data_IF_274653699148
#
_entry.id   IF_274653699148
#
_cell.length_a   1.000
_cell.length_b   1.000
_cell.length_c   1.000
_cell.angle_alpha   90.00
_cell.angle_beta   90.00
_cell.angle_gamma   90.00
#
_symmetry.space_group_name_H-M   'P 1'
#
loop_
_entity.id
_entity.type
_entity.pdbx_description
1 polymer ?
#
# COMPACT_ATOMS: atom_id res chain seq x y z
N UNK A 1 9.94 -5.43 37.92
CA UNK A 1 9.84 -6.46 36.74
C UNK A 1 9.75 -4.99 35.41
N UNK A 2 11.03 -5.28 34.87
CA UNK A 2 10.97 -4.00 33.72
C UNK A 2 9.94 -4.51 32.71
N UNK A 3 8.91 -4.75 32.54
CA UNK A 3 8.07 -5.21 31.04
C UNK A 3 8.78 -4.55 29.97
N UNK A 4 9.74 -4.99 29.12
CA UNK A 4 10.00 -5.22 27.48
C UNK A 4 8.66 -5.17 26.45
N UNK A 5 8.35 -3.62 26.05
CA UNK A 5 7.18 -3.90 25.22
C UNK A 5 7.73 -4.47 23.71
N UNK A 6 7.24 -5.86 23.50
CA UNK A 6 7.71 -6.40 22.87
C UNK A 6 7.03 -6.19 20.97
N UNK A 7 7.43 -5.54 20.53
CA UNK A 7 6.88 -5.58 18.95
C UNK A 7 6.25 -5.91 17.77
N UNK A 8 5.62 -6.84 18.46
CA UNK A 8 4.55 -7.75 17.89
C UNK A 8 3.28 -6.74 16.98
N UNK A 9 3.01 -5.51 17.90
CA UNK A 9 2.50 -4.24 17.37
C UNK A 9 1.85 -3.63 16.24
N UNK A 10 3.17 -3.64 15.34
CA UNK A 10 2.82 -2.93 13.90
C UNK A 10 2.44 -3.93 13.07
N UNK A 11 1.80 -5.23 13.25
CA UNK A 11 1.12 -5.87 12.42
C UNK A 11 -0.56 -5.82 12.30
N UNK A 12 -1.22 -5.47 13.43
CA UNK A 12 -2.33 -5.21 13.63
C UNK A 12 -3.13 -4.00 12.81
N UNK A 13 -1.91 -3.22 12.68
CA UNK A 13 -2.96 -1.51 12.03
C UNK A 13 -2.80 -2.15 10.30
N UNK A 14 -2.29 -3.83 10.03
CA UNK A 14 -2.31 -4.10 8.26
C UNK A 14 -3.27 -4.89 8.32
N UNK A 15 -4.29 -5.55 9.26
CA UNK A 15 -4.99 -6.51 8.92
C UNK A 15 -6.48 -6.42 8.33
N UNK A 16 -6.82 -4.76 8.20
CA UNK A 16 -7.80 -4.53 7.09
C UNK A 16 -7.93 -4.28 6.00
N UNK A 17 -6.54 -4.63 5.12
CA UNK A 17 -6.88 -4.90 3.96
C UNK A 17 -6.70 -5.98 3.37
N UNK A 18 -7.70 -6.86 3.02
CA UNK A 18 -7.85 -8.14 2.02
C UNK A 18 -7.86 -7.26 0.68
N UNK A 19 -6.97 -8.24 0.16
CA UNK A 19 -7.20 -8.12 -0.97
C UNK A 19 -7.46 -7.41 -2.00
N UNK A 20 -7.64 -6.26 -2.79
CA UNK A 20 -7.57 -5.98 -3.90
C UNK A 20 -6.50 -6.02 -4.90
N UNK A 21 -6.59 -7.02 -6.15
CA UNK A 21 -5.76 -6.94 -7.09
C UNK A 21 -5.26 -5.74 -7.71
N UNK A 22 -3.57 -5.90 -7.52
CA UNK A 22 -2.47 -5.38 -7.84
C UNK A 22 -2.35 -4.79 -8.96
N UNK A 23 -3.15 -3.25 -9.20
CA UNK A 23 -2.64 -2.59 -10.41
C UNK A 23 -3.06 -1.08 -10.26
N UNK A 24 -2.20 0.08 -10.10
CA UNK A 24 -2.13 1.33 -9.97
C UNK A 24 -1.31 2.13 -9.12
N UNK A 25 -0.17 2.22 -9.12
CA UNK A 25 0.36 3.16 -8.39
C UNK A 25 0.83 4.77 -9.01
N UNK A 26 -0.13 5.38 -8.38
CA UNK A 26 0.18 7.08 -9.17
C UNK A 26 1.07 7.38 -8.97
N UNK A 27 2.15 7.72 -9.92
CA UNK A 27 3.01 8.65 -9.88
C UNK A 27 3.25 9.60 -9.87
N UNK A 28 3.55 10.55 -8.79
CA UNK A 28 2.92 12.05 -8.51
C UNK A 28 3.41 12.86 -9.73
N UNK A 29 2.86 13.56 -10.14
CA UNK A 29 3.54 14.69 -11.24
C UNK A 29 3.91 15.77 -10.53
N UNK A 30 5.27 16.60 -11.13
CA UNK A 30 5.35 17.52 -10.38
C UNK A 30 4.38 19.11 -10.46
N UNK A 31 5.06 20.02 -9.42
CA UNK A 31 4.19 20.98 -8.93
C UNK A 31 4.09 22.36 -9.87
N UNK A 32 3.61 22.66 -10.73
CA UNK A 32 3.85 23.95 -11.54
C UNK A 32 4.30 25.23 -10.67
N UNK A 33 5.23 26.22 -11.37
CA UNK A 33 6.00 27.06 -10.90
C UNK A 33 4.81 28.31 -10.66
N UNK A 34 4.90 29.04 -9.49
CA UNK A 34 3.83 30.03 -9.17
C UNK A 34 4.60 31.00 -9.52
N UNK A 35 3.73 31.85 -11.19
CA UNK A 35 4.13 32.92 -11.58
C UNK A 35 3.66 34.48 -10.83
N UNK A 36 4.84 35.38 -10.39
CA UNK A 36 4.38 36.09 -9.15
C UNK A 36 3.54 37.55 -10.10
N UNK A 37 2.14 37.64 -9.62
CA UNK A 37 1.71 39.08 -10.11
C UNK A 37 1.72 40.00 -9.07
N UNK A 38 2.27 40.99 -9.09
CA UNK A 38 2.39 42.33 -8.33
C UNK A 38 1.32 42.98 -8.26
N UNK A 39 0.59 43.19 -7.13
CA UNK A 39 -0.23 44.07 -7.26
C UNK A 39 -0.36 44.57 -5.48
N UNK A 40 -0.70 46.27 -5.22
CA UNK A 40 -0.06 46.78 -4.56
C UNK A 40 -0.51 47.37 -3.04
N UNK A 41 0.29 47.89 -2.32
CA UNK A 41 0.57 47.59 -0.79
C UNK A 41 -0.62 48.21 -0.30
N UNK A 42 -1.38 47.48 0.83
CA UNK A 42 -2.25 48.17 2.02
C UNK A 42 -1.64 47.94 3.19
N UNK A 43 -1.43 48.60 4.36
CA UNK A 43 -0.24 49.31 5.31
C UNK A 43 -0.39 48.10 6.71
N UNK A 44 0.65 48.09 7.19
CA UNK A 44 1.22 47.00 8.33
C UNK A 44 0.23 47.59 9.24
N UNK A 45 -0.55 46.59 9.96
CA UNK A 45 -0.74 46.41 10.86
C UNK A 45 0.29 45.16 11.54
N UNK A 46 1.26 45.90 12.88
CA UNK A 46 2.22 44.75 13.22
C UNK A 46 1.61 43.68 14.14
N UNK A 47 1.29 42.86 13.74
CA UNK A 47 1.39 41.21 14.09
C UNK A 47 2.37 40.49 14.23
N UNK A 48 3.06 41.05 15.61
CA UNK A 48 4.48 39.56 16.01
C UNK A 48 4.01 38.21 15.71
N UNK A 49 4.96 38.05 14.18
CA UNK A 49 4.91 36.91 14.40
C UNK A 49 5.65 35.94 15.42
N UNK A 50 4.68 34.53 15.65
CA UNK A 50 5.35 34.22 16.56
C UNK A 50 6.62 33.82 16.18
N UNK A 51 7.22 33.68 17.70
CA UNK A 51 8.79 33.52 17.63
C UNK A 51 8.83 32.04 17.01
N UNK A 52 9.94 31.51 15.97
CA UNK A 52 9.96 30.19 15.28
C UNK A 52 10.37 29.45 17.26
N UNK A 53 9.79 28.03 16.76
CA UNK A 53 9.97 27.21 18.28
C UNK A 53 11.48 26.89 18.02
N UNK A 54 12.31 26.65 18.93
CA UNK A 54 13.45 26.21 19.02
C UNK A 54 13.61 24.95 17.96
N UNK A 55 14.73 24.47 17.12
CA UNK A 55 14.42 23.87 16.42
C UNK A 55 15.37 22.63 17.45
N UNK A 56 14.47 21.34 16.92
CA UNK A 56 15.08 21.08 17.59
C UNK A 56 16.19 19.72 17.43
N UNK A 57 16.89 19.59 18.83
CA UNK A 57 18.11 18.64 18.58
C UNK A 57 18.28 17.74 18.00
N UNK A 58 19.10 17.22 17.60
CA UNK A 58 19.20 16.12 16.19
C UNK A 58 19.13 15.30 17.48
N UNK A 59 18.17 13.65 16.51
CA UNK A 59 17.94 13.08 17.22
C UNK A 59 19.43 12.08 17.48
N UNK A 60 19.75 11.49 18.92
CA UNK A 60 21.43 10.82 19.03
C UNK A 60 21.46 9.66 18.16
N UNK A 61 22.41 9.68 17.82
CA UNK A 61 22.79 8.36 17.08
C UNK A 61 22.46 6.84 18.08
N UNK A 62 22.88 7.52 19.29
CA UNK A 62 22.77 5.92 19.95
C UNK A 62 21.73 6.74 21.00
N UNK A 63 20.62 6.28 20.92
CA UNK A 63 19.16 6.65 21.58
C UNK A 63 19.82 6.39 23.65
N UNK A 64 18.83 7.13 24.13
CA UNK A 64 19.19 6.73 25.49
C UNK A 64 18.20 5.85 26.34
N UNK A 65 18.03 5.34 27.15
CA UNK A 65 17.64 4.24 27.37
C UNK A 65 16.04 4.33 27.64
N UNK A 66 15.83 5.88 28.24
CA UNK A 66 14.35 6.12 27.94
C UNK A 66 14.15 7.26 27.10
N UNK A 67 13.59 7.07 25.99
CA UNK A 67 13.16 8.24 25.05
C UNK A 67 12.08 9.23 25.41
N UNK A 68 11.10 8.70 26.14
CA UNK A 68 10.18 9.66 26.77
C UNK A 68 9.41 8.95 27.75
N UNK A 69 8.41 10.06 28.53
CA UNK A 69 7.53 9.25 29.33
C UNK A 69 6.42 9.78 29.13
N UNK A 70 5.53 8.60 29.27
CA UNK A 70 3.73 9.08 29.09
C UNK A 70 3.36 8.66 30.48
N UNK A 71 2.50 9.73 31.40
CA UNK A 71 2.06 9.78 32.05
C UNK A 71 3.18 9.21 33.54
N UNK A 72 4.21 8.54 33.14
CA UNK A 72 5.22 8.79 34.13
C UNK A 72 5.51 6.62 33.46
N UNK A 73 4.83 6.38 32.25
CA UNK A 73 5.17 5.26 31.59
C UNK A 73 6.62 5.54 30.77
N UNK A 74 7.61 4.87 30.81
CA UNK A 74 8.45 4.89 30.14
C UNK A 74 8.25 4.46 28.93
N UNK A 75 8.49 4.85 27.42
CA UNK A 75 8.74 4.23 26.10
C UNK A 75 10.53 4.12 26.33
N UNK A 76 11.58 3.08 25.63
CA UNK A 76 12.34 3.15 25.68
C UNK A 76 13.45 3.45 24.40
N UNK A 77 14.60 3.64 24.24
CA UNK A 77 15.28 3.82 23.14
C UNK A 77 15.39 2.21 22.28
N UNK A 78 15.19 1.22 22.91
CA UNK A 78 15.58 -0.21 21.95
C UNK A 78 13.98 -0.35 21.08
N UNK A 79 13.08 0.02 22.15
CA UNK A 79 11.68 0.26 21.51
C UNK A 79 11.44 0.86 20.17
N UNK A 80 11.91 2.24 20.48
CA UNK A 80 12.08 2.86 19.60
C UNK A 80 12.84 2.66 18.24
N UNK A 81 14.32 2.08 18.20
CA UNK A 81 15.05 1.69 17.59
C UNK A 81 14.30 0.02 16.62
N UNK A 82 13.58 -0.54 17.76
CA UNK A 82 13.31 -1.86 16.95
C UNK A 82 11.45 -1.56 16.23
N UNK A 83 10.98 -0.83 16.46
CA UNK A 83 9.71 -0.09 15.77
C UNK A 83 10.46 0.80 14.15
N UNK A 84 11.73 1.51 14.34
CA UNK A 84 12.01 2.19 13.35
C UNK A 84 12.62 1.06 12.34
N UNK A 85 13.67 -0.34 12.82
CA UNK A 85 13.58 -1.30 11.73
C UNK A 85 12.69 -1.83 11.29
N UNK A 86 11.66 -1.85 11.98
CA UNK A 86 10.67 -2.32 11.68
C UNK A 86 9.80 -2.02 9.91
N UNK A 87 9.99 -0.90 10.38
CA UNK A 87 9.46 -0.16 8.63
C UNK A 87 10.84 -0.02 8.19
N UNK A 88 11.92 0.06 8.59
CA UNK A 88 13.31 -0.19 7.45
C UNK A 88 12.93 -1.27 6.77
N UNK A 89 13.16 -2.20 7.51
CA UNK A 89 12.60 -3.53 6.99
C UNK A 89 11.53 -3.81 5.73
N UNK A 90 10.78 -2.94 5.52
CA UNK A 90 8.88 -2.70 4.82
C UNK A 90 9.55 -1.86 3.38
N UNK A 91 10.24 -0.65 4.07
CA UNK A 91 10.04 0.17 3.01
C UNK A 91 11.40 0.34 2.46
N UNK A 92 12.72 0.21 2.82
CA UNK A 92 14.14 0.10 2.83
C UNK A 92 14.73 0.84 3.74
N UNK A 93 16.05 1.00 3.44
CA UNK A 93 16.89 1.86 4.48
C UNK A 93 16.95 3.32 4.34
N UNK A 94 16.43 3.50 5.84
CA UNK A 94 16.30 5.03 5.92
C UNK A 94 17.52 6.03 5.46
N UNK A 95 16.97 7.43 4.99
CA UNK A 95 17.93 7.92 3.71
C UNK A 95 18.53 8.69 5.38
N UNK A 96 20.09 8.72 6.05
CA UNK A 96 20.64 9.74 6.86
C UNK A 96 19.74 11.25 7.25
N UNK A 97 19.31 12.06 6.25
CA UNK A 97 18.50 13.23 6.36
C UNK A 97 16.96 12.72 6.42
N UNK A 98 16.84 11.98 6.49
CA UNK A 98 15.19 11.86 6.96
C UNK A 98 15.08 10.96 8.70
N UNK A 99 16.44 10.82 8.90
CA UNK A 99 16.31 9.97 10.24
C UNK A 99 15.83 10.43 11.14
N UNK A 100 15.64 11.71 12.04
CA UNK A 100 15.30 12.50 12.84
C UNK A 100 13.83 12.69 12.59
N UNK A 101 13.45 13.06 11.28
CA UNK A 101 11.77 12.91 10.58
C UNK A 101 11.13 11.62 11.16
N UNK A 102 11.90 10.61 10.66
CA UNK A 102 11.41 9.17 11.12
C UNK A 102 11.23 8.72 12.56
N UNK A 103 12.00 9.00 13.23
CA UNK A 103 12.30 8.89 14.27
C UNK A 103 11.16 9.22 15.31
N UNK A 104 11.42 10.72 15.18
CA UNK A 104 10.30 11.14 15.98
C UNK A 104 9.21 11.24 15.28
N UNK A 105 8.97 10.85 14.12
CA UNK A 105 7.35 10.81 13.60
C UNK A 105 6.61 9.48 14.42
N UNK A 106 7.67 8.27 14.36
CA UNK A 106 7.62 6.98 15.22
C UNK A 106 7.29 7.05 16.74
N UNK A 107 7.70 7.52 17.52
CA UNK A 107 8.15 8.07 18.63
C UNK A 107 6.95 8.87 18.98
N UNK A 108 6.31 9.86 17.99
CA UNK A 108 5.11 10.19 18.89
C UNK A 108 3.63 9.24 18.07
N UNK A 109 3.95 8.38 17.01
CA UNK A 109 2.50 7.05 16.96
C UNK A 109 2.64 6.43 18.70
N UNK A 110 4.23 6.18 19.02
CA UNK A 110 4.36 5.13 20.08
C UNK A 110 3.84 6.01 21.56
N UNK A 111 3.95 6.82 21.39
CA UNK A 111 3.40 8.04 22.29
C UNK A 111 1.87 7.93 22.27
N UNK A 112 1.02 7.89 21.39
CA UNK A 112 -0.49 7.74 21.15
C UNK A 112 -0.72 6.24 21.26
N UNK A 113 -0.46 5.78 20.84
CA UNK A 113 -0.58 3.92 21.17
C UNK A 113 -0.27 4.18 22.69
N UNK A 114 0.35 4.27 23.27
CA UNK A 114 0.56 4.18 24.84
C UNK A 114 -0.54 5.08 25.49
N UNK A 115 -1.15 6.14 25.24
CA UNK A 115 -2.46 7.00 25.29
C UNK A 115 -3.31 6.15 25.26
N UNK A 116 -3.88 5.66 24.58
CA UNK A 116 -4.74 4.59 23.86
C UNK A 116 -5.13 3.71 24.96
N UNK A 117 -3.80 2.52 25.19
CA UNK A 117 -3.97 1.56 26.01
C UNK A 117 -4.51 2.26 27.48
N UNK A 118 -3.53 3.47 27.62
CA UNK A 118 -4.11 3.73 29.18
C UNK A 118 -5.14 4.40 29.52
N UNK A 119 -6.01 4.71 28.03
CA UNK A 119 -7.32 5.26 28.46
C UNK A 119 -8.19 3.89 28.43
N UNK A 120 -7.78 3.20 27.45
CA UNK A 120 -8.84 1.64 27.41
C UNK A 120 -8.65 0.89 28.89
N UNK A 121 -7.55 1.00 29.47
CA UNK A 121 -7.37 0.14 31.28
C UNK A 121 -8.28 1.30 31.84
N UNK A 122 -8.13 2.39 31.54
CA UNK A 122 -9.21 3.91 32.86
C UNK A 122 -10.56 3.40 32.38
N UNK A 123 -11.01 3.21 31.21
CA UNK A 123 -12.24 2.98 31.19
C UNK A 123 -12.73 1.23 31.04
N UNK A 124 -12.25 0.55 31.76
CA UNK A 124 -12.09 -0.94 31.93
C UNK A 124 -12.67 -1.48 30.70
N UNK A 125 -11.80 -0.68 29.28
CA UNK A 125 -12.07 -1.74 28.14
C UNK A 125 -11.92 -3.52 28.22
N UNK A 126 -12.65 -4.28 28.13
CA UNK A 126 -12.71 -6.01 28.31
C UNK A 126 -12.37 -6.51 26.58
N UNK A 127 -11.16 -7.32 26.75
CA UNK A 127 -11.22 -7.72 25.76
C UNK A 127 -11.32 -9.55 26.20
N UNK A 128 -12.07 -10.24 25.61
CA UNK A 128 -12.34 -11.65 26.14
C UNK A 128 -11.44 -12.56 25.92
N UNK A 129 -10.70 -13.60 26.24
CA UNK A 129 -9.36 -14.22 26.37
C UNK A 129 -9.88 -15.38 25.31
N UNK A 130 -11.08 -15.10 24.65
CA UNK A 130 -11.55 -15.92 23.12
C UNK A 130 -10.48 -15.44 21.80
N UNK A 131 -10.62 -14.16 22.20
CA UNK A 131 -10.47 -13.02 21.10
C UNK A 131 -9.01 -13.03 21.05
N UNK A 132 -8.53 -12.66 22.04
CA UNK A 132 -7.06 -12.89 22.31
C UNK A 132 -6.54 -14.06 21.68
N UNK A 133 -7.17 -15.03 22.03
CA UNK A 133 -6.48 -16.19 21.58
C UNK A 133 -6.09 -16.80 20.38
N UNK A 134 -7.41 -16.20 19.40
CA UNK A 134 -7.62 -16.26 18.00
C UNK A 134 -6.94 -14.95 17.46
N UNK A 135 -6.26 -14.02 17.90
CA UNK A 135 -5.69 -13.55 17.32
C UNK A 135 -4.26 -13.63 17.55
N UNK A 136 -4.17 -14.29 18.87
CA UNK A 136 -2.56 -14.86 18.89
C UNK A 136 -2.25 -16.43 17.67
N UNK A 137 -3.58 -16.95 17.16
CA UNK A 137 -3.23 -17.99 16.94
C UNK A 137 -2.84 -18.03 15.18
N UNK A 138 -3.59 -16.71 14.78
CA UNK A 138 -3.41 -15.82 13.51
C UNK A 138 -1.87 -15.50 13.62
N UNK A 139 -1.56 -14.68 14.52
CA UNK A 139 0.17 -14.57 14.35
C UNK A 139 1.25 -15.73 14.42
N UNK A 140 0.62 -16.76 14.76
CA UNK A 140 1.11 -17.70 14.80
C UNK A 140 1.28 -18.78 13.54
N UNK A 141 0.37 -18.55 13.09
CA UNK A 141 -0.30 -18.85 11.45
C UNK A 141 0.99 -18.25 10.11
N UNK A 142 1.50 -16.93 10.74
CA UNK A 142 1.86 -16.62 9.51
C UNK A 142 3.73 -17.09 9.68
N UNK A 143 4.15 -17.60 10.52
CA UNK A 143 4.90 -18.49 10.72
C UNK A 143 4.92 -20.10 10.22
N UNK A 144 5.71 -20.44 9.24
CA UNK A 144 5.79 -21.65 8.76
C UNK A 144 5.88 -22.89 9.47
N UNK A 145 6.19 -22.94 10.57
CA UNK A 145 6.22 -23.89 11.71
C UNK A 145 5.91 -23.58 12.96
N UNK A 146 5.98 -24.04 13.72
CA UNK A 146 5.77 -23.77 15.24
C UNK A 146 7.37 -23.05 15.84
N UNK A 147 8.38 -24.12 15.81
CA UNK A 147 9.91 -23.94 15.53
C UNK A 147 10.00 -22.91 15.09
N UNK A 148 9.75 -22.19 14.16
CA UNK A 148 10.44 -20.80 13.59
C UNK A 148 9.39 -19.60 14.95
N UNK A 149 8.35 -19.55 15.38
CA UNK A 149 7.55 -19.30 15.84
C UNK A 149 7.95 -19.15 17.17
N UNK A 150 8.86 -20.05 17.48
CA UNK A 150 9.17 -20.05 19.30
C UNK A 150 10.66 -19.63 19.05
N UNK A 151 11.39 -19.74 17.65
CA UNK A 151 12.73 -19.37 17.67
C UNK A 151 12.31 -17.75 17.16
N UNK A 152 11.47 -17.21 16.76
CA UNK A 152 11.22 -15.82 16.74
C UNK A 152 10.74 -15.28 18.20
N UNK A 153 10.37 -16.08 18.95
CA UNK A 153 10.37 -15.43 20.16
C UNK A 153 11.30 -15.03 21.25
N UNK A 154 12.03 -16.30 21.07
CA UNK A 154 13.85 -16.42 21.72
C UNK A 154 14.50 -14.93 21.26
N UNK A 155 14.40 -15.24 19.84
CA UNK A 155 14.96 -14.01 19.47
C UNK A 155 14.66 -12.74 19.67
N UNK A 156 13.59 -12.39 20.07
CA UNK A 156 12.97 -11.11 19.89
C UNK A 156 13.30 -11.12 21.99
N UNK A 157 14.16 -12.13 22.66
CA UNK A 157 13.52 -12.15 23.98
C UNK A 157 12.45 -11.75 24.89
N UNK A 158 11.33 -12.40 24.09
CA UNK A 158 9.79 -12.52 24.58
C UNK A 158 9.29 -13.80 24.62
N UNK A 159 7.55 -13.80 25.29
CA UNK A 159 7.48 -14.72 25.60
C UNK A 159 6.34 -15.15 24.86
N UNK A 160 5.37 -16.06 25.10
CA UNK A 160 3.96 -16.45 24.23
C UNK A 160 2.88 -15.56 25.26
N UNK A 161 3.63 -16.11 26.25
CA UNK A 161 2.04 -14.49 27.71
C UNK A 161 2.73 -13.34 27.24
N UNK A 162 3.92 -12.62 27.48
CA UNK A 162 3.61 -11.25 26.74
C UNK A 162 3.35 -11.05 25.10
N UNK A 163 3.13 -11.74 24.59
CA UNK A 163 2.73 -11.38 23.13
C UNK A 163 1.34 -11.22 23.57
N UNK A 164 0.86 -12.52 24.83
CA UNK A 164 -0.47 -12.37 24.25
C UNK A 164 -1.14 -10.87 25.48
N UNK A 165 -0.45 -10.19 25.78
CA UNK A 165 -0.29 -9.33 27.13
C UNK A 165 -0.50 -8.04 26.09
N UNK A 166 0.15 -8.12 25.28
CA UNK A 166 0.59 -7.26 23.75
C UNK A 166 -0.80 -7.24 23.32
N UNK A 167 -0.87 -7.99 22.94
CA UNK A 167 -2.44 -7.88 21.78
C UNK A 167 -3.53 -7.68 22.35
N UNK A 168 -3.75 -8.57 23.60
CA UNK A 168 -4.83 -7.99 24.77
C UNK A 168 -4.80 -5.69 24.86
N UNK A 169 -4.00 -5.53 24.66
CA UNK A 169 -3.80 -4.17 25.16
C UNK A 169 -3.87 -3.32 23.72
N UNK A 170 -3.82 -3.96 22.71
CA UNK A 170 -3.95 -3.33 21.31
C UNK A 170 -5.51 -3.51 20.67
N UNK A 171 -5.99 -4.91 21.46
CA UNK A 171 -7.27 -5.00 21.06
C UNK A 171 -7.96 -4.37 21.87
N UNK A 172 -7.46 -3.99 22.96
CA UNK A 172 -8.63 -2.72 23.68
C UNK A 172 -8.27 -1.72 23.38
N UNK A 173 -7.30 -1.55 23.20
CA UNK A 173 -7.25 0.37 22.27
C UNK A 173 -7.84 0.39 21.29
N UNK A 174 -7.73 -1.12 19.86
CA UNK A 174 -8.85 -0.67 19.34
C UNK A 174 -10.32 -0.57 19.25
N UNK A 175 -10.67 -1.20 20.22
CA UNK A 175 -11.90 -1.31 21.13
C UNK A 175 -12.70 -0.12 21.17
N UNK A 176 -11.35 0.33 22.45
CA UNK A 176 -11.60 2.49 22.42
C UNK A 176 -11.85 2.90 21.22
N UNK A 177 -10.74 3.00 20.49
CA UNK A 177 -11.26 3.67 19.25
C UNK A 177 -12.60 3.74 18.81
N UNK A 178 -12.79 2.45 18.36
CA UNK A 178 -13.90 2.18 17.77
C UNK A 178 -15.28 2.64 18.70
N UNK A 179 -15.39 2.67 19.42
CA UNK A 179 -16.26 3.25 20.43
C UNK A 179 -16.72 4.61 20.48
N UNK A 180 -15.28 5.03 20.17
CA UNK A 180 -15.45 6.60 20.44
C UNK A 180 -15.48 7.41 18.84
N UNK A 181 -15.52 6.85 17.54
CA UNK A 181 -15.59 7.32 16.30
C UNK A 181 -17.03 6.53 15.38
N UNK A 182 -16.96 5.83 16.05
CA UNK A 182 -18.02 4.79 15.32
C UNK A 182 -19.45 5.65 14.78
N UNK A 183 -20.00 6.51 15.68
CA UNK A 183 -20.71 7.41 15.08
C UNK A 183 -20.33 8.67 14.28
N UNK A 184 -19.05 8.74 14.51
CA UNK A 184 -18.46 10.28 13.55
C UNK A 184 -18.24 9.40 11.63
N UNK A 185 -17.43 8.57 11.74
CA UNK A 185 -17.39 8.28 10.76
C UNK A 185 -18.27 7.97 9.23
N UNK A 186 -19.60 7.55 9.55
CA UNK A 186 -20.38 7.48 8.84
C UNK A 186 -20.18 8.52 7.40
N UNK A 187 -20.28 7.99 6.69
CA UNK A 187 -20.39 8.86 4.93
C UNK A 187 -21.42 9.27 4.77
N UNK A 188 -22.22 10.38 4.47
CA UNK A 188 -23.31 10.57 3.90
C UNK A 188 -23.35 10.82 2.59
N UNK A 189 -24.42 10.50 2.04
CA UNK A 189 -24.88 10.62 0.28
C UNK A 189 -24.15 11.48 -0.33
N UNK A 190 -24.05 12.80 0.35
CA UNK A 190 -23.85 14.11 -0.47
C UNK A 190 -22.32 14.39 -0.36
N UNK A 191 -21.62 13.40 0.45
CA UNK A 191 -20.07 13.59 0.69
C UNK A 191 -19.41 12.63 -0.73
N UNK A 192 -20.46 11.59 -1.06
CA UNK A 192 -19.71 10.93 -2.48
C UNK A 192 -19.74 11.61 -3.63
N UNK A 193 -21.35 12.38 -3.44
CA UNK A 193 -21.37 12.93 -4.62
C UNK A 193 -20.67 14.18 -4.73
N UNK A 194 -20.38 14.76 -4.17
CA UNK A 194 -19.33 15.97 -3.70
C UNK A 194 -17.52 15.38 -3.76
N UNK A 195 -17.40 14.24 -3.33
CA UNK A 195 -16.29 13.88 -3.57
C UNK A 195 -15.71 13.34 -5.25
N UNK A 196 -16.89 12.94 -5.99
CA UNK A 196 -17.23 12.88 -7.05
C UNK A 196 -16.63 13.32 -8.75
N UNK A 197 -17.84 14.51 -7.86
CA UNK A 197 -17.84 15.80 -8.81
C UNK A 197 -16.41 16.72 -8.78
N UNK A 198 -15.96 16.98 -7.60
CA UNK A 198 -14.79 17.88 -7.32
C UNK A 198 -13.47 16.78 -7.72
N UNK A 199 -13.64 15.41 -8.26
CA UNK A 199 -12.51 14.39 -8.26
C UNK A 199 -12.40 13.93 -9.57
N UNK A 200 -13.39 14.16 -10.50
CA UNK A 200 -13.58 13.88 -11.90
C UNK A 200 -12.50 13.29 -13.09
N UNK A 201 -11.57 13.76 -12.83
CA UNK A 201 -9.84 13.42 -13.38
C UNK A 201 -9.73 12.11 -12.89
N UNK A 202 -9.92 11.91 -11.54
CA UNK A 202 -9.19 10.37 -10.80
C UNK A 202 -10.29 9.26 -11.38
N UNK A 203 -11.54 9.77 -11.97
CA UNK A 203 -12.17 8.66 -12.19
C UNK A 203 -12.30 8.78 -13.81
N UNK A 204 -11.38 8.92 -14.40
CA UNK A 204 -10.88 9.17 -15.78
C UNK A 204 -10.43 7.51 -16.27
N UNK A 205 -11.02 6.74 -17.10
CA UNK A 205 -10.13 5.26 -17.40
C UNK A 205 -9.84 5.48 -18.86
N UNK A 206 -8.34 5.30 -18.61
CA UNK A 206 -8.11 5.34 -20.34
C UNK A 206 -8.49 4.27 -21.32
N UNK A 207 -7.64 4.03 -22.53
CA UNK A 207 -8.43 3.29 -23.47
C UNK A 207 -7.71 1.69 -22.49
N UNK A 208 -8.98 0.95 -23.00
CA UNK A 208 -7.97 -0.84 -22.62
C UNK A 208 -8.20 -1.71 -23.53
N UNK A 209 -7.15 -2.35 -23.72
CA UNK A 209 -7.68 -3.58 -24.72
C UNK A 209 -7.68 -4.98 -24.11
N UNK A 210 -8.60 -5.84 -24.60
CA UNK A 210 -8.66 -7.27 -24.01
C UNK A 210 -7.71 -8.24 -25.31
N UNK A 211 -6.87 -8.74 -25.28
CA UNK A 211 -5.91 -9.43 -26.18
C UNK A 211 -5.15 -10.55 -25.31
N UNK A 212 -5.30 -11.60 -26.57
CA UNK A 212 -4.63 -12.97 -26.41
C UNK A 212 -3.40 -12.77 -27.50
N UNK A 213 -2.27 -13.28 -26.80
CA UNK A 213 -1.44 -13.97 -27.29
C UNK A 213 -0.63 -15.21 -27.67
N UNK A 214 0.32 -15.67 -28.50
CA UNK A 214 0.95 -16.34 -28.60
C UNK A 214 2.39 -16.03 -28.56
N UNK A 215 3.45 -16.20 -27.42
CA UNK A 215 4.51 -16.19 -27.11
C UNK A 215 5.51 -16.96 -27.69
N UNK A 216 6.44 -16.33 -28.61
CA UNK A 216 8.05 -17.66 -28.77
C UNK A 216 8.94 -16.78 -28.54
N UNK A 217 9.73 -17.58 -27.28
CA UNK A 217 10.47 -16.77 -26.73
C UNK A 217 12.01 -17.46 -27.11
N UNK A 218 12.65 -16.08 -26.63
CA UNK A 218 14.07 -16.03 -27.01
C UNK A 218 14.77 -15.86 -25.79
N UNK A 219 15.77 -16.70 -25.93
CA UNK A 219 16.91 -16.36 -25.02
C UNK A 219 17.58 -15.12 -24.97
N UNK A 220 17.49 -14.03 -23.76
CA UNK A 220 18.38 -12.75 -23.71
C UNK A 220 19.42 -12.52 -24.59
N UNK A 221 20.09 -13.48 -24.67
CA UNK A 221 21.49 -13.81 -25.58
C UNK A 221 21.28 -14.63 -26.95
N UNK A 222 20.44 -14.66 -27.22
CA UNK A 222 20.23 -15.54 -28.50
C UNK A 222 21.04 -15.47 -29.48
N UNK A 223 21.53 -16.38 -30.45
CA UNK A 223 22.67 -15.85 -31.43
C UNK A 223 21.44 -15.70 -33.03
N UNK A 224 22.11 -15.02 -34.12
CA UNK A 224 20.86 -14.82 -34.95
C UNK A 224 20.32 -16.08 -35.86
N UNK A 225 21.26 -16.75 -36.07
CA UNK A 225 20.36 -18.48 -36.07
C UNK A 225 18.87 -18.81 -35.16
N UNK A 226 18.74 -18.75 -34.07
CA UNK A 226 17.96 -19.11 -33.07
C UNK A 226 16.76 -18.18 -33.24
N UNK A 227 17.28 -16.85 -33.41
CA UNK A 227 16.20 -15.57 -33.61
C UNK A 227 15.49 -15.98 -34.94
N UNK A 228 16.13 -16.42 -35.76
CA UNK A 228 15.46 -16.37 -37.15
C UNK A 228 14.68 -17.65 -37.02
N UNK A 229 15.39 -18.81 -36.45
CA UNK A 229 14.50 -20.34 -36.14
C UNK A 229 13.12 -19.53 -35.15
N UNK A 230 13.16 -19.01 -34.20
CA UNK A 230 11.88 -18.97 -33.47
C UNK A 230 10.69 -17.61 -34.36
N UNK A 231 11.56 -16.85 -35.12
CA UNK A 231 11.02 -15.82 -35.72
C UNK A 231 10.18 -16.85 -37.21
N UNK A 232 10.78 -17.66 -37.96
CA UNK A 232 10.21 -18.39 -38.37
C UNK A 232 9.16 -19.36 -37.99
N UNK A 233 8.98 -20.02 -37.01
CA UNK A 233 8.13 -20.77 -36.34
C UNK A 233 6.78 -19.42 -35.97
N UNK A 234 7.16 -18.37 -35.29
CA UNK A 234 5.89 -17.35 -35.13
C UNK A 234 5.38 -17.27 -36.58
N UNK A 235 5.56 -17.09 -37.98
CA UNK A 235 5.32 -16.81 -39.27
C UNK A 235 4.89 -18.07 -39.65
N UNK A 236 5.00 -19.01 -39.41
CA UNK A 236 4.27 -20.15 -39.35
C UNK A 236 3.06 -20.46 -38.76
N UNK A 237 3.26 -20.54 -37.18
CA UNK A 237 1.97 -20.37 -36.34
C UNK A 237 0.69 -19.42 -36.82
N UNK A 238 1.76 -17.91 -37.58
CA UNK A 238 0.86 -16.77 -38.24
C UNK A 238 -0.29 -17.17 -39.09
N UNK A 239 0.23 -18.25 -40.09
CA UNK A 239 -0.41 -18.54 -41.09
C UNK A 239 -1.40 -19.60 -40.71
N UNK A 240 -0.99 -20.20 -40.22
CA UNK A 240 -2.22 -21.19 -39.85
C UNK A 240 -3.25 -20.33 -39.11
N UNK A 241 -3.27 -19.56 -38.29
CA UNK A 241 -4.03 -19.06 -37.91
C UNK A 241 -4.53 -18.58 -38.83
N UNK A 242 -4.07 -17.53 -39.53
CA UNK A 242 -4.87 -16.92 -40.50
C UNK A 242 -5.59 -17.80 -41.48
N UNK A 243 -5.57 -19.08 -41.67
CA UNK A 243 -6.14 -20.56 -42.42
C UNK A 243 -7.23 -20.74 -41.51
N UNK A 244 -8.03 -20.34 -39.98
CA UNK A 244 -8.34 -20.66 -39.53
C UNK A 244 -8.84 -21.40 -37.95
N UNK A 245 -7.18 -22.12 -37.93
CA UNK A 245 -7.12 -22.20 -36.63
C UNK A 245 -7.36 -21.39 -35.78
N UNK A 246 -7.61 -23.08 -34.38
CA UNK A 246 -8.10 -21.78 -33.11
C UNK A 246 -7.39 -20.96 -32.61
N UNK A 247 -7.20 -20.14 -32.10
CA UNK A 247 -6.41 -19.21 -31.57
C UNK A 247 -5.98 -19.65 -30.16
N UNK A 248 -6.89 -20.08 -29.19
CA UNK A 248 -6.99 -20.36 -27.96
C UNK A 248 -5.92 -21.73 -27.87
N UNK A 249 -6.51 -22.79 -28.86
CA UNK A 249 -5.70 -23.95 -28.69
C UNK A 249 -4.43 -24.20 -29.24
N UNK A 250 -4.36 -23.26 -30.77
CA UNK A 250 -2.80 -22.65 -30.90
C UNK A 250 -2.00 -22.28 -29.91
N UNK A 251 -2.51 -21.45 -28.61
CA UNK A 251 -1.89 -20.90 -27.88
C UNK A 251 -1.58 -21.72 -26.85
N UNK A 252 -2.77 -22.89 -25.86
CA UNK A 252 -2.35 -23.67 -25.20
C UNK A 252 -1.12 -24.98 -25.97
N UNK A 253 -0.94 -25.02 -26.75
CA UNK A 253 0.08 -25.99 -27.79
C UNK A 253 1.50 -25.38 -27.87
N UNK A 254 1.40 -24.38 -27.99
CA UNK A 254 2.69 -23.54 -28.67
C UNK A 254 3.75 -22.40 -27.95
N UNK A 255 2.07 -21.68 -27.20
CA UNK A 255 3.06 -20.54 -26.29
C UNK A 255 3.89 -20.57 -25.46
N UNK A 256 5.07 -20.11 -24.98
CA UNK A 256 5.95 -20.36 -24.06
C UNK A 256 5.52 -19.13 -23.08
N UNK A 257 4.92 -18.38 -22.76
CA UNK A 257 4.11 -17.73 -21.92
C UNK A 257 3.30 -18.46 -20.99
N UNK A 258 3.67 -19.01 -19.70
CA UNK A 258 3.71 -19.69 -18.55
C UNK A 258 2.26 -18.88 -17.75
N UNK A 259 1.94 -17.62 -17.94
CA UNK A 259 0.92 -16.77 -17.23
C UNK A 259 -0.51 -17.07 -18.06
N UNK A 260 -0.33 -17.19 -19.22
CA UNK A 260 -1.40 -17.06 -20.06
C UNK A 260 -1.87 -18.00 -21.19
N UNK A 261 -0.60 -18.99 -21.67
CA UNK A 261 -0.41 -20.37 -22.43
C UNK A 261 -1.97 -21.19 -21.75
N UNK A 262 -1.50 -21.73 -20.71
CA UNK A 262 -2.61 -22.80 -20.04
C UNK A 262 -4.68 -22.16 -20.27
N UNK A 263 -4.31 -20.76 -20.63
CA UNK A 263 -5.60 -19.66 -20.57
C UNK A 263 -5.75 -19.83 -22.02
N UNK A 264 -5.17 -20.13 -22.78
CA UNK A 264 -5.38 -19.94 -24.54
C UNK A 264 -4.82 -18.28 -24.59
N UNK A 265 -3.91 -18.22 -23.85
CA UNK A 265 -2.79 -17.27 -24.63
C UNK A 265 -3.79 -15.57 -24.13
N UNK A 266 -4.84 -15.93 -23.50
CA UNK A 266 -5.68 -14.39 -22.66
C UNK A 266 -5.36 -13.62 -21.71
N UNK A 267 -4.60 -12.55 -21.95
CA UNK A 267 -4.29 -11.52 -21.11
C UNK A 267 -5.45 -10.60 -20.37
N UNK A 268 -6.47 -10.69 -20.33
CA UNK A 268 -7.42 -10.10 -19.70
C UNK A 268 -7.55 -8.44 -20.49
N UNK A 269 -8.22 -7.46 -19.75
CA UNK A 269 -8.14 -6.18 -19.87
C UNK A 269 -6.63 -5.41 -19.56
N UNK A 270 -6.18 -4.82 -20.37
CA UNK A 270 -4.62 -3.79 -19.91
C UNK A 270 -4.69 -2.70 -20.39
N UNK A 271 -3.89 -1.58 -19.97
CA UNK A 271 -3.91 -0.40 -20.51
C UNK A 271 -2.66 -0.39 -20.77
N UNK A 272 -2.83 1.66 -21.41
CA UNK A 272 -1.62 1.94 -21.85
C UNK A 272 -0.78 1.95 -21.11
N UNK A 273 1.00 1.56 -20.96
CA UNK A 273 1.80 1.45 -20.37
C UNK A 273 1.94 0.23 -19.53
N UNK A 274 1.18 -0.41 -19.44
CA UNK A 274 1.36 -1.78 -18.45
C UNK A 274 1.64 -3.07 -19.34
N UNK A 275 2.33 -2.72 -20.70
CA UNK A 275 3.10 -3.83 -21.66
C UNK A 275 4.55 -3.46 -22.35
N UNK A 276 4.84 -4.10 -22.76
CA UNK A 276 6.23 -3.64 -23.54
C UNK A 276 5.62 -3.12 -24.33
N UNK A 277 6.54 -1.58 -24.61
CA UNK A 277 6.07 -1.05 -26.09
C UNK A 277 6.25 -1.68 -27.02
N UNK A 278 6.63 -2.35 -28.02
CA UNK A 278 6.19 -3.08 -29.13
C UNK A 278 4.91 -3.73 -29.37
N UNK A 279 4.69 -4.93 -28.14
CA UNK A 279 3.44 -4.61 -27.90
C UNK A 279 2.59 -4.25 -27.84
N UNK A 280 2.69 -3.20 -26.77
CA UNK A 280 1.38 -2.25 -26.27
C UNK A 280 0.84 -1.65 -27.88
N UNK A 281 2.29 -0.87 -28.76
CA UNK A 281 1.69 -0.53 -29.91
C UNK A 281 1.09 -1.28 -30.86
N UNK A 282 1.14 -2.51 -31.16
CA UNK A 282 0.62 -3.53 -31.62
C UNK A 282 -0.81 -3.48 -31.79
N UNK A 283 -1.07 -3.88 -29.99
CA UNK A 283 -2.50 -4.28 -29.66
C UNK A 283 -3.49 -3.23 -30.04
N UNK A 284 -2.65 -2.16 -29.33
CA UNK A 284 -3.65 -0.52 -29.58
C UNK A 284 -4.20 -0.18 -30.67
N UNK A 285 -3.34 -0.25 -31.77
CA UNK A 285 -3.68 -0.54 -33.32
C UNK A 285 -4.60 -1.13 -34.27
N UNK A 286 -5.23 -2.40 -32.88
CA UNK A 286 -6.11 -3.66 -33.46
C UNK A 286 -7.26 -3.19 -33.38
N UNK A 287 -8.28 -3.31 -34.27
CA UNK A 287 -9.73 -3.14 -33.91
C UNK A 287 -10.08 -4.59 -33.16
N UNK A 288 -11.34 -4.69 -32.60
CA UNK A 288 -11.63 -6.12 -32.11
C UNK A 288 -11.59 -7.15 -33.05
N UNK A 289 -11.41 -8.94 -32.82
CA UNK A 289 -11.55 -9.41 -33.71
C UNK A 289 -9.96 -9.53 -34.62
N UNK A 290 -9.22 -8.45 -34.75
CA UNK A 290 -8.23 -8.42 -35.62
C UNK A 290 -6.99 -8.89 -35.12
N UNK A 291 -5.71 -9.40 -35.82
CA UNK A 291 -4.91 -10.16 -35.18
C UNK A 291 -3.61 -9.33 -36.11
N UNK A 292 -2.70 -9.53 -35.31
CA UNK A 292 -1.09 -8.80 -35.46
C UNK A 292 -0.57 -9.45 -36.69
N UNK A 293 0.53 -8.91 -37.26
CA UNK A 293 1.54 -9.50 -37.77
C UNK A 293 2.69 -10.06 -36.85
N UNK A 294 3.53 -10.79 -36.80
CA UNK A 294 4.60 -11.16 -36.10
C UNK A 294 5.36 -9.87 -35.18
N UNK A 295 5.03 -9.84 -34.05
CA UNK A 295 5.99 -8.37 -33.40
C UNK A 295 6.57 -9.03 -32.65
N UNK A 296 8.11 -8.29 -32.08
CA UNK A 296 9.46 -8.37 -31.85
C UNK A 296 9.16 -7.27 -30.29
N UNK A 297 9.65 -8.58 -29.63
CA UNK A 297 10.23 -7.55 -28.34
C UNK A 297 11.35 -8.31 -27.30
N UNK A 298 12.05 -7.79 -26.51
CA UNK A 298 12.69 -8.38 -25.53
C UNK A 298 12.58 -9.91 -24.92
N UNK A 299 11.06 -10.26 -25.08
CA UNK A 299 10.60 -11.85 -24.82
C UNK A 299 10.85 -12.99 -25.99
N UNK A 300 10.42 -12.15 -26.80
CA UNK A 300 10.81 -13.06 -28.29
C UNK A 300 9.91 -12.48 -29.29
N UNK A 301 9.02 -13.07 -29.99
CA UNK A 301 7.94 -13.19 -31.36
C UNK A 301 6.67 -13.44 -30.37
N UNK A 302 5.69 -12.61 -30.87
CA UNK A 302 4.40 -12.48 -30.04
C UNK A 302 3.20 -12.34 -31.71
N UNK A 303 2.17 -12.89 -31.42
CA UNK A 303 1.04 -12.82 -32.07
C UNK A 303 0.22 -12.82 -31.06
N UNK A 304 -0.76 -11.39 -31.61
CA UNK A 304 -1.34 -10.42 -30.54
C UNK A 304 -2.96 -10.45 -30.97
N UNK A 305 -3.86 -11.22 -30.74
CA UNK A 305 -5.73 -11.12 -30.95
C UNK A 305 -6.19 -10.44 -30.01
N UNK A 306 -6.83 -9.09 -30.68
CA UNK A 306 -8.05 -8.49 -29.74
C UNK A 306 -9.15 -8.55 -29.48
N UNK A 307 -9.91 -9.11 -28.61
CA UNK A 307 -11.02 -9.83 -28.26
C UNK A 307 -11.85 -8.70 -28.24
N UNK A 308 -11.49 -7.20 -27.69
CA UNK A 308 -12.24 -6.56 -26.85
C UNK A 308 -11.49 -5.07 -27.47
N UNK A 309 -12.13 -3.85 -26.84
CA UNK A 309 -11.79 -2.69 -26.85
C UNK A 309 -12.61 -1.34 -26.25
N UNK A 310 -12.57 -0.60 -25.26
CA UNK A 310 -12.74 -0.13 -24.69
C UNK A 310 -12.22 1.30 -24.32
N UNK A 311 -12.69 2.54 -25.29
CA UNK A 311 -12.47 3.46 -24.97
C UNK A 311 -12.08 4.24 -24.04
N UNK A 312 -11.31 5.68 -23.71
CA UNK A 312 -11.66 6.18 -22.53
C UNK A 312 -13.10 6.77 -21.98
N UNK A 313 -13.33 6.33 -20.83
CA UNK A 313 -14.60 6.77 -19.87
C UNK A 313 -14.38 7.31 -19.13
N UNK A 314 -14.91 8.27 -18.60
CA UNK A 314 -15.62 8.71 -17.21
C UNK A 314 -16.67 7.43 -16.51
N UNK A 315 -15.78 6.94 -15.14
CA UNK A 315 -16.41 5.82 -14.43
C UNK A 315 -17.60 6.24 -13.86
N UNK A 316 -18.97 5.98 -14.38
CA UNK A 316 -20.30 6.72 -13.38
C UNK A 316 -20.04 6.44 -11.95
N UNK A 317 -20.69 7.28 -11.00
CA UNK A 317 -21.11 7.70 -10.16
C UNK A 317 -21.24 6.23 -9.07
N UNK A 318 -22.45 5.73 -10.31
CA UNK A 318 -22.68 4.19 -9.19
C UNK A 318 -21.83 2.94 -9.19
N UNK A 319 -20.84 3.62 -10.65
CA UNK A 319 -19.57 2.21 -10.11
C UNK A 319 -18.66 2.69 -9.19
N UNK A 320 -18.57 3.48 -9.18
CA UNK A 320 -17.58 4.63 -8.12
C UNK A 320 -18.33 4.83 -6.51
N UNK A 321 -19.20 4.47 -6.34
CA UNK A 321 -19.78 4.70 -5.49
C UNK A 321 -18.60 3.82 -3.77
N UNK A 322 -19.12 2.75 -4.25
CA UNK A 322 -18.87 2.03 -2.92
C UNK A 322 -17.31 2.26 -2.49
N UNK A 323 -16.37 2.57 -3.83
CA UNK A 323 -15.15 2.83 -3.45
C UNK A 323 -14.70 4.47 -2.68
N UNK A 324 -15.48 5.35 -3.35
CA UNK A 324 -15.82 6.14 -2.12
C UNK A 324 -16.02 6.44 -1.04
N UNK A 325 -17.08 5.46 -0.80
CA UNK A 325 -17.56 5.47 0.24
C UNK A 325 -16.53 4.80 1.31
N UNK A 326 -16.12 3.92 1.18
CA UNK A 326 -15.03 3.06 1.48
C UNK A 326 -13.85 4.23 2.03
N UNK A 327 -13.18 4.95 0.87
CA UNK A 327 -11.90 5.57 0.92
C UNK A 327 -12.81 6.63 1.82
N UNK A 328 -13.34 7.27 1.85
CA UNK A 328 -14.08 8.78 2.64
C UNK A 328 -14.48 7.94 3.90
N UNK A 329 -14.79 6.89 4.12
CA UNK A 329 -14.92 6.07 5.65
C UNK A 329 -13.63 6.00 6.68
N UNK A 330 -12.17 5.52 5.34
CA UNK A 330 -11.34 5.51 6.01
C UNK A 330 -10.78 6.89 6.26
N UNK A 331 -10.85 7.52 5.36
CA UNK A 331 -10.48 9.70 5.63
C UNK A 331 -11.02 9.85 6.83
N UNK A 332 -12.23 9.65 7.33
CA UNK A 332 -12.89 10.16 8.34
C UNK A 332 -12.44 9.37 9.39
N UNK A 333 -12.41 8.29 9.67
CA UNK A 333 -11.70 6.80 10.65
C UNK A 333 -10.38 8.08 11.07
N UNK A 334 -9.20 7.73 10.26
CA UNK A 334 -8.34 8.40 10.33
C UNK A 334 -8.56 9.53 11.06
N UNK A 335 -9.18 10.84 10.68
CA UNK A 335 -9.59 12.24 11.16
C UNK A 335 -9.76 12.30 12.78
N UNK A 336 -10.97 11.12 12.27
CA UNK A 336 -11.10 11.28 13.99
C UNK A 336 -10.85 10.66 15.01
N UNK A 337 -9.82 8.92 14.61
CA UNK A 337 -9.03 9.20 15.49
C UNK A 337 -7.68 9.77 15.80
N UNK A 338 -7.21 10.36 14.99
CA UNK A 338 -6.05 12.02 15.05
C UNK A 338 -6.67 12.53 15.99
N UNK A 339 -8.31 13.42 16.37
CA UNK A 339 -8.49 13.90 16.99
C UNK A 339 -8.79 13.78 18.27
N UNK A 340 -8.85 12.59 18.61
CA UNK A 340 -9.33 11.54 19.86
C UNK A 340 -7.78 11.23 20.92
N UNK A 341 -6.65 11.27 19.71
CA UNK A 341 -5.39 10.50 20.21
C UNK A 341 -4.97 12.59 20.85
N UNK A 342 -5.20 13.60 20.39
CA UNK A 342 -4.61 14.92 20.53
C UNK A 342 -5.83 15.20 21.73
N UNK A 343 -6.84 15.14 21.94
CA UNK A 343 -7.76 14.74 22.87
C UNK A 343 -6.92 14.36 24.18
N UNK A 344 -6.67 13.26 23.93
CA UNK A 344 -5.82 12.35 25.19
C UNK A 344 -4.07 13.15 25.62
N UNK A 345 -3.49 13.33 24.40
CA UNK A 345 -2.23 14.43 24.75
C UNK A 345 -2.20 15.85 25.41
N UNK A 346 -3.41 16.05 24.84
CA UNK A 346 -3.89 17.54 25.94
C UNK A 346 -3.76 17.03 27.57
N UNK A 347 -4.75 16.27 28.17
CA UNK A 347 -4.92 15.96 28.94
C UNK A 347 -3.55 14.83 29.74
N UNK A 348 -2.34 14.77 29.26
CA UNK A 348 -1.61 13.85 29.39
C UNK A 348 0.09 14.51 29.68
N UNK A 349 0.65 13.73 31.11
CA UNK A 349 2.06 14.68 31.02
C UNK A 349 3.04 13.54 29.96
N UNK A 350 3.65 13.95 29.48
CA UNK A 350 4.22 13.85 28.02
C UNK A 350 5.71 14.19 28.40
N UNK A 351 6.46 13.30 28.67
CA UNK A 351 7.87 14.04 28.40
C UNK A 351 8.69 13.26 27.17
N UNK A 352 9.48 14.41 26.73
CA UNK A 352 10.26 13.84 25.27
C UNK A 352 11.34 13.98 25.57
N UNK A 353 12.48 12.95 25.37
CA UNK A 353 14.01 12.90 25.94
C UNK A 353 15.03 13.12 25.32
N UNK A 354 14.29 13.08 23.40
CA UNK A 354 15.10 12.97 22.21
C UNK A 354 14.96 14.42 21.41
#
# INVERSE_FOLDING_TARGET
MRRAISIFIITALAACSRTAPANATPQAAPAPAASAQSGPAAQAGTSQAPEPAPAAKPVPAQLPEIVARVNGEAITGKDLDDAVRAIAGRAGPIPPDERDRVYRGVLDNMIGYRLMIQEAKARKIIVPDTDVDAQVAQIRGQFPSEVQFQQALSAQKTTLEAVRNDTREGMSADKLVESEIASKVAVKPEAVTDFYQKNQDKFQQGPRVRASHILIGIPQNADAATKQQARAKADALLKDLKSGKDFAATAKANSQDPGSAPNGGDLGYFEQGQMVPPFEQAAFALKPGEMSEVVESQFGYHIIKVADRQDTRVVPLEEAKAQIEEFLTQQNRHAQTELFVNALRAKAKIEILI
#
